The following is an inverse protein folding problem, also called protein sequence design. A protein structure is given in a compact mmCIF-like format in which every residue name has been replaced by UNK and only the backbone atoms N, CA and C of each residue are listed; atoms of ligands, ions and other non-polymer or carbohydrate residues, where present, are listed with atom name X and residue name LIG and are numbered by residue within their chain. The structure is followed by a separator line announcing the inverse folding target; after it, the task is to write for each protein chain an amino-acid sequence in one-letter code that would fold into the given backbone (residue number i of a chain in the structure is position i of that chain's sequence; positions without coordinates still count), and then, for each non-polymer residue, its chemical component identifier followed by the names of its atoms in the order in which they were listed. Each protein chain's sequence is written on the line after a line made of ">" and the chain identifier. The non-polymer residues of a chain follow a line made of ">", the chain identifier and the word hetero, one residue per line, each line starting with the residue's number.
data_IF_724595682653
#
_entry.id   IF_724595682653
#
_cell.length_a   1.000
_cell.length_b   1.000
_cell.length_c   1.000
_cell.angle_alpha   90.00
_cell.angle_beta   90.00
_cell.angle_gamma   90.00
#
_symmetry.space_group_name_H-M   'P 1'
#
loop_
_entity.id
_entity.type
_entity.pdbx_description
1 polymer ?
#
# COMPACT_ATOMS: atom_id res chain seq x y z
N UNK A 1 16.48 -25.85 25.67
CA UNK A 1 18.36 -25.82 25.46
C UNK A 1 18.29 -25.63 23.75
N UNK A 2 19.04 -24.60 24.24
CA UNK A 2 19.30 -23.66 23.15
C UNK A 2 20.55 -24.50 22.12
N UNK A 3 20.52 -24.67 20.74
CA UNK A 3 21.83 -25.30 19.70
C UNK A 3 22.44 -24.42 19.11
N UNK A 4 22.89 -24.14 19.96
CA UNK A 4 23.97 -22.55 19.18
C UNK A 4 25.37 -23.76 18.63
N UNK A 5 24.79 -23.92 17.02
CA UNK A 5 26.05 -23.81 15.92
C UNK A 5 26.93 -23.12 15.96
N UNK A 6 28.20 -23.14 16.80
CA UNK A 6 28.96 -22.03 16.54
C UNK A 6 29.93 -22.09 15.21
N UNK A 7 29.10 -21.30 14.30
CA UNK A 7 29.96 -20.90 13.05
C UNK A 7 31.10 -19.81 13.51
N UNK A 8 32.37 -20.14 13.89
CA UNK A 8 33.35 -19.04 14.38
C UNK A 8 33.60 -18.56 13.22
N UNK A 9 32.47 -17.19 12.92
CA UNK A 9 33.31 -16.32 12.23
C UNK A 9 34.09 -15.91 12.96
N UNK A 10 34.97 -15.27 12.41
CA UNK A 10 36.28 -14.71 12.98
C UNK A 10 35.52 -12.82 12.71
N UNK A 11 35.41 -12.34 13.30
CA UNK A 11 34.81 -11.08 13.20
C UNK A 11 35.98 -10.38 13.06
N UNK A 12 36.73 -10.07 11.77
CA UNK A 12 37.64 -9.04 11.11
C UNK A 12 36.80 -7.80 11.26
N UNK A 13 37.48 -6.72 12.43
CA UNK A 13 37.01 -5.60 12.48
C UNK A 13 37.17 -4.77 11.61
N UNK A 14 36.80 -5.15 9.98
CA UNK A 14 36.37 -4.65 8.85
C UNK A 14 35.05 -4.55 8.72
N UNK A 15 34.89 -3.23 8.32
CA UNK A 15 33.25 -3.17 8.01
C UNK A 15 33.67 -2.98 6.29
N UNK A 16 33.35 -4.25 5.73
CA UNK A 16 33.09 -4.77 4.03
C UNK A 16 32.28 -3.91 3.86
N UNK A 17 32.50 -2.78 2.97
CA UNK A 17 31.62 -1.83 2.41
C UNK A 17 31.09 -2.83 0.76
N UNK A 18 29.96 -3.02 0.56
CA UNK A 18 29.71 -3.59 -0.76
C UNK A 18 28.76 -2.19 -1.56
N UNK A 19 28.77 -1.80 -2.99
CA UNK A 19 28.32 -1.19 -3.72
C UNK A 19 27.50 -2.10 -4.51
N UNK A 20 26.30 -1.35 -3.99
CA UNK A 20 25.03 -2.79 -4.95
C UNK A 20 24.25 -1.47 -6.52
N UNK A 21 24.03 -1.45 -7.30
CA UNK A 21 22.87 -1.09 -7.82
C UNK A 21 21.73 -2.12 -8.18
N UNK A 22 21.26 -1.27 -8.18
CA UNK A 22 19.24 -2.00 -8.11
C UNK A 22 18.78 -0.86 -9.08
N UNK A 23 18.40 -2.33 -10.14
CA UNK A 23 17.69 -2.13 -10.99
C UNK A 23 16.23 -2.32 -11.25
N UNK A 24 15.21 -1.60 -11.03
CA UNK A 24 13.41 -1.63 -10.95
C UNK A 24 12.97 -2.01 -12.77
N UNK A 25 12.86 -3.17 -12.74
CA UNK A 25 11.97 -3.92 -14.12
C UNK A 25 10.65 -3.73 -13.91
N UNK A 26 10.10 -3.43 -13.20
CA UNK A 26 8.30 -3.92 -13.63
C UNK A 26 8.15 -2.89 -12.10
N UNK A 27 6.68 -2.31 -12.13
CA UNK A 27 6.08 -1.90 -11.18
C UNK A 27 6.48 -2.40 -10.07
N UNK A 28 6.65 -1.42 -8.74
CA UNK A 28 7.32 -1.80 -7.67
C UNK A 28 6.65 -1.01 -6.75
N UNK A 29 5.57 -1.77 -5.74
CA UNK A 29 5.34 -0.81 -4.35
C UNK A 29 6.08 -1.47 -2.97
N UNK A 30 6.00 -0.79 -2.37
CA UNK A 30 6.67 -1.36 -0.90
C UNK A 30 5.71 -0.09 -0.51
N UNK A 31 5.07 -0.87 0.31
CA UNK A 31 3.78 -0.23 1.15
C UNK A 31 4.59 0.35 2.59
N UNK A 32 4.04 1.27 3.17
CA UNK A 32 3.99 2.56 3.94
C UNK A 32 3.01 1.78 5.05
N UNK A 33 3.06 1.95 6.48
CA UNK A 33 2.61 1.62 7.53
C UNK A 33 0.90 1.93 6.99
N UNK A 34 0.74 3.39 7.08
CA UNK A 34 -0.15 3.52 6.54
C UNK A 34 -1.77 3.06 5.59
N UNK A 35 -2.32 2.90 6.10
CA UNK A 35 -3.63 2.40 4.68
C UNK A 35 -4.72 3.71 4.47
N UNK A 36 -4.62 3.68 3.35
CA UNK A 36 -5.65 5.00 2.55
C UNK A 36 -7.27 4.31 2.81
N UNK A 37 -7.93 4.59 3.42
CA UNK A 37 -9.51 4.61 3.41
C UNK A 37 -10.48 5.17 2.09
N UNK A 38 -11.77 4.71 2.09
CA UNK A 38 -12.49 5.73 1.51
C UNK A 38 -12.78 6.93 2.16
N UNK A 39 -12.35 7.14 3.22
CA UNK A 39 -12.39 8.77 3.66
C UNK A 39 -11.10 9.72 3.40
N UNK A 40 -10.15 8.32 2.89
CA UNK A 40 -8.83 9.29 2.39
C UNK A 40 -8.26 9.47 0.77
N UNK A 41 -9.29 8.97 -0.06
CA UNK A 41 -9.43 9.22 -0.90
C UNK A 41 -10.75 9.85 -2.20
N UNK A 42 -10.59 10.15 -3.06
CA UNK A 42 -11.55 10.15 -3.98
C UNK A 42 -11.77 9.40 -5.20
N UNK A 43 -12.87 8.91 -5.57
CA UNK A 43 -12.29 7.76 -6.87
C UNK A 43 -13.28 8.08 -7.63
N UNK A 44 -12.89 8.78 -8.90
CA UNK A 44 -13.25 8.99 -10.61
C UNK A 44 -13.99 8.11 -11.25
N UNK A 45 -14.95 7.35 -11.17
CA UNK A 45 -14.88 6.28 -12.14
C UNK A 45 -14.85 6.61 -13.53
N UNK A 46 -15.38 7.23 -13.92
CA UNK A 46 -14.96 7.50 -15.39
C UNK A 46 -13.90 7.94 -15.98
N UNK A 47 -13.02 8.93 -15.36
CA UNK A 47 -11.51 8.49 -15.80
C UNK A 47 -10.69 7.21 -15.19
N UNK A 48 -11.02 6.58 -14.63
CA UNK A 48 -10.68 5.33 -13.91
C UNK A 48 -9.44 6.15 -12.55
N UNK A 49 -9.21 7.50 -11.98
CA UNK A 49 -8.45 8.07 -11.31
C UNK A 49 -8.56 8.00 -10.09
N UNK A 50 -7.47 7.99 -8.77
CA UNK A 50 -7.55 7.78 -7.44
C UNK A 50 -6.98 9.25 -7.11
N UNK A 51 -7.61 10.20 -6.34
CA UNK A 51 -6.36 11.39 -5.89
C UNK A 51 -6.84 11.09 -4.20
N UNK A 52 -5.72 11.55 -4.02
CA UNK A 52 -5.54 11.51 -2.69
C UNK A 52 -5.87 12.90 -1.75
N UNK A 53 -7.14 13.10 -1.04
CA UNK A 53 -7.51 14.11 -0.60
C UNK A 53 -6.71 15.12 0.27
N UNK A 54 -6.51 16.39 -0.48
CA UNK A 54 -5.77 17.44 0.35
C UNK A 54 -7.12 18.32 1.63
N UNK A 55 -6.54 17.37 2.77
CA UNK A 55 -7.83 17.77 3.96
C UNK A 55 -7.93 19.33 4.06
N UNK A 56 -7.06 19.91 3.91
CA UNK A 56 -7.10 21.52 4.40
C UNK A 56 -7.87 22.12 3.23
N UNK A 57 -7.51 22.13 1.94
CA UNK A 57 -8.39 22.83 0.84
C UNK A 57 -9.85 22.08 0.38
N UNK A 58 -9.97 20.60 0.70
CA UNK A 58 -10.74 20.14 0.86
C UNK A 58 -11.89 20.88 1.65
N UNK A 59 -11.59 20.77 2.69
CA UNK A 59 -12.54 22.02 4.10
C UNK A 59 -12.85 22.76 3.70
N UNK A 60 -11.93 23.55 3.35
CA UNK A 60 -11.40 25.15 2.45
C UNK A 60 -12.90 25.17 1.34
N UNK A 61 -12.62 24.51 1.04
CA UNK A 61 -13.68 24.47 -0.24
C UNK A 61 -14.55 23.99 -0.29
N UNK A 62 -15.38 23.03 0.82
CA UNK A 62 -16.66 23.10 1.54
C UNK A 62 -17.06 24.25 1.83
N UNK A 63 -16.34 24.97 3.09
CA UNK A 63 -16.46 25.86 3.41
C UNK A 63 -17.06 27.00 2.38
N UNK A 64 -16.56 27.72 1.49
CA UNK A 64 -16.82 28.11 0.62
C UNK A 64 -17.97 27.98 0.23
N UNK A 65 -18.46 26.91 -0.71
CA UNK A 65 -19.80 26.70 -1.03
C UNK A 65 -20.95 25.89 0.27
N UNK A 66 -20.56 26.56 1.02
CA UNK A 66 -21.65 26.33 2.28
C UNK A 66 -22.00 24.72 2.20
N UNK A 67 -21.00 23.95 1.61
CA UNK A 67 -21.30 22.32 1.67
C UNK A 67 -21.09 21.75 3.01
N UNK A 68 -20.36 22.09 4.22
CA UNK A 68 -20.09 21.36 5.32
C UNK A 68 -20.84 20.33 6.14
N UNK A 69 -22.22 21.18 6.30
CA UNK A 69 -23.31 20.28 7.15
C UNK A 69 -23.85 19.29 6.08
N UNK A 70 -23.96 19.57 4.63
CA UNK A 70 -24.65 18.62 3.43
C UNK A 70 -23.08 17.13 3.47
N UNK A 71 -22.10 17.55 3.62
CA UNK A 71 -21.06 16.82 4.00
C UNK A 71 -21.20 15.69 4.56
N UNK A 72 -21.59 16.51 6.28
CA UNK A 72 -21.61 15.40 7.34
C UNK A 72 -22.24 14.32 7.28
N UNK A 73 -23.63 14.85 6.36
CA UNK A 73 -24.62 14.21 6.65
C UNK A 73 -24.16 12.50 5.50
N UNK A 74 -23.52 13.26 4.47
CA UNK A 74 -22.97 12.24 3.59
C UNK A 74 -22.18 11.31 4.40
N UNK A 75 -21.33 11.86 4.81
CA UNK A 75 -19.78 10.63 5.42
C UNK A 75 -20.87 9.86 6.60
N UNK A 76 -21.86 10.30 7.35
CA UNK A 76 -22.34 9.39 8.60
C UNK A 76 -23.57 8.70 7.62
N UNK A 77 -24.20 8.91 6.94
CA UNK A 77 -25.23 7.90 6.17
C UNK A 77 -24.84 6.97 5.33
N UNK A 78 -24.40 7.70 3.89
CA UNK A 78 -24.26 7.36 2.99
C UNK A 78 -22.79 6.74 2.64
N UNK A 79 -21.42 6.84 2.84
CA UNK A 79 -20.14 6.48 3.39
C UNK A 79 -19.97 5.18 3.96
N UNK A 80 -21.10 4.63 4.71
CA UNK A 80 -21.02 3.58 5.56
C UNK A 80 -21.87 2.68 5.28
N UNK A 81 -22.57 2.80 4.06
CA UNK A 81 -23.43 1.91 3.34
C UNK A 81 -22.34 1.31 2.58
N UNK A 82 -22.74 -0.03 2.36
CA UNK A 82 -22.26 -1.03 1.50
C UNK A 82 -23.06 -0.52 -0.13
N UNK A 83 -22.36 -0.21 -1.10
CA UNK A 83 -22.68 0.10 -2.64
C UNK A 83 -23.11 1.89 -2.03
N UNK A 84 -22.74 2.33 -1.47
CA UNK A 84 -23.23 4.45 -0.96
C UNK A 84 -22.73 4.88 -2.12
N UNK A 85 -23.31 6.11 -2.75
CA UNK A 85 -22.35 7.27 -3.51
C UNK A 85 -20.55 7.15 -3.51
N UNK A 86 -19.80 6.96 -3.59
CA UNK A 86 -18.53 7.50 -3.80
C UNK A 86 -18.31 9.15 -3.23
N UNK A 87 -17.43 9.20 -2.93
CA UNK A 87 -16.93 10.77 -2.58
C UNK A 87 -16.92 11.87 -3.24
N UNK A 88 -16.70 11.06 -4.32
CA UNK A 88 -16.38 11.82 -6.10
C UNK A 88 -17.64 12.23 -6.07
N UNK A 89 -18.40 10.98 -6.31
CA UNK A 89 -20.13 11.46 -7.24
C UNK A 89 -20.69 12.06 -6.15
N UNK A 90 -20.40 11.77 -5.01
CA UNK A 90 -21.73 12.98 -3.80
C UNK A 90 -21.25 14.58 -4.77
N UNK A 91 -19.62 15.01 -4.37
CA UNK A 91 -19.04 16.18 -4.65
C UNK A 91 -19.61 16.37 -6.06
N UNK A 92 -19.55 15.77 -7.09
CA UNK A 92 -19.96 16.07 -8.72
C UNK A 92 -21.42 16.85 -8.50
N UNK A 93 -22.04 15.66 -7.58
CA UNK A 93 -23.95 16.25 -7.77
C UNK A 93 -24.02 17.49 -7.12
N UNK A 94 -23.18 17.58 -5.62
CA UNK A 94 -23.73 18.35 -4.79
C UNK A 94 -23.49 19.82 -4.78
N UNK A 95 -21.97 20.11 -5.72
CA UNK A 95 -20.98 21.33 -5.76
C UNK A 95 -21.07 21.36 -7.32
N UNK A 96 -20.86 20.13 -8.04
CA UNK A 96 -20.38 20.27 -9.55
C UNK A 96 -19.12 19.94 -10.44
N UNK A 97 -18.88 18.83 -11.32
CA UNK A 97 -18.03 18.33 -11.70
C UNK A 97 -16.84 19.59 -11.86
N UNK A 98 -17.31 21.01 -12.37
CA UNK A 98 -16.35 21.98 -13.17
C UNK A 98 -15.40 22.69 -11.69
N UNK A 99 -16.08 22.44 -10.69
CA UNK A 99 -15.79 23.06 -10.05
C UNK A 99 -14.38 22.40 -9.10
N UNK A 100 -14.83 21.09 -8.94
CA UNK A 100 -13.34 19.81 -8.91
C UNK A 100 -12.11 19.83 -9.77
N UNK A 101 -11.77 20.67 -9.52
CA UNK A 101 -10.12 21.10 -10.42
C UNK A 101 -9.29 20.12 -9.49
N UNK A 102 -7.81 20.02 -10.22
CA UNK A 102 -7.08 18.74 -9.35
C UNK A 102 -6.52 19.19 -8.41
N UNK A 103 -6.19 20.72 -7.83
CA UNK A 103 -5.60 21.14 -7.04
C UNK A 103 -6.36 20.74 -5.60
N UNK A 104 -7.86 21.05 -5.56
CA UNK A 104 -9.13 20.48 -4.79
C UNK A 104 -9.06 19.09 -4.75
N UNK A 105 -9.01 18.10 -5.61
CA UNK A 105 -9.04 16.83 -5.36
C UNK A 105 -7.88 16.14 -5.04
N UNK A 106 -6.33 17.08 -4.68
CA UNK A 106 -5.17 16.49 -4.90
C UNK A 106 -4.53 15.75 -5.69
N UNK A 107 -3.56 15.15 -5.78
CA UNK A 107 -2.85 14.52 -6.43
C UNK A 107 -3.01 13.51 -7.00
N UNK A 108 -3.30 12.80 -8.34
CA UNK A 108 -3.62 11.85 -8.52
C UNK A 108 -2.77 10.72 -8.04
N UNK A 109 -2.79 9.45 -7.77
CA UNK A 109 -2.22 8.14 -7.11
C UNK A 109 -1.84 7.48 -8.21
N UNK A 110 -2.53 7.13 -8.74
CA UNK A 110 -2.97 6.30 -10.07
C UNK A 110 -3.54 6.30 -10.95
N UNK A 111 -3.86 5.50 -11.71
CA UNK A 111 -4.76 5.29 -12.74
C UNK A 111 -4.87 3.35 -12.42
N UNK A 112 -6.52 3.74 -12.19
CA UNK A 112 -7.24 2.35 -12.12
C UNK A 112 -7.55 1.31 -13.18
N UNK A 113 -7.00 0.79 -13.91
CA UNK A 113 -7.57 -0.15 -15.09
C UNK A 113 -9.12 -0.39 -14.83
N UNK A 114 -9.85 0.25 -15.44
CA UNK A 114 -11.36 0.15 -15.78
C UNK A 114 -11.41 -1.79 -15.49
N UNK A 115 -10.47 -2.47 -16.35
CA UNK A 115 -11.03 -3.94 -16.49
C UNK A 115 -11.10 -4.99 -14.83
N UNK A 116 -10.22 -4.09 -13.95
CA UNK A 116 -9.97 -4.94 -12.78
C UNK A 116 -11.37 -4.12 -11.36
N UNK A 117 -12.25 -3.41 -11.73
CA UNK A 117 -12.76 -2.73 -11.44
C UNK A 117 -14.78 -3.14 -12.20
N UNK A 118 -14.39 -3.34 -13.01
CA UNK A 118 -15.85 -3.78 -14.07
C UNK A 118 -16.00 -4.99 -13.63
N UNK A 119 -16.44 -5.97 -12.75
CA UNK A 119 -17.27 -7.02 -13.16
C UNK A 119 -19.07 -6.71 -12.95
N UNK A 120 -18.97 -6.73 -14.46
CA UNK A 120 -20.73 -7.08 -14.73
C UNK A 120 -21.29 -5.70 -14.28
N UNK A 121 -21.07 -4.58 -14.81
CA UNK A 121 -21.78 -3.63 -14.69
C UNK A 121 -22.33 -2.93 -13.26
N UNK A 122 -21.36 -4.04 -11.40
CA UNK A 122 -21.22 -3.18 -10.07
C UNK A 122 -20.18 -2.47 -10.35
N UNK A 123 -20.23 -1.58 -9.36
CA UNK A 123 -19.49 -0.55 -8.49
C UNK A 123 -18.76 -1.16 -7.69
N UNK A 124 -17.68 -1.65 -7.49
CA UNK A 124 -16.91 -2.35 -7.10
C UNK A 124 -16.32 -1.10 -6.27
N UNK A 125 -16.49 -1.08 -4.85
CA UNK A 125 -15.79 0.21 -4.06
C UNK A 125 -14.64 -0.57 -3.79
N UNK A 126 -13.33 0.38 -3.96
CA UNK A 126 -11.28 0.18 -3.74
C UNK A 126 -11.71 -0.61 -3.03
N UNK A 127 -11.61 -1.62 -2.24
CA UNK A 127 -10.13 -1.95 -1.16
C UNK A 127 -8.98 -0.73 -0.37
N UNK A 128 -8.98 -1.18 0.53
CA UNK A 128 -7.52 0.22 0.85
C UNK A 128 -6.60 -0.05 0.71
N UNK A 129 -5.98 1.34 0.23
CA UNK A 129 -4.87 1.57 -0.53
C UNK A 129 -3.47 1.63 0.36
N UNK A 130 -2.62 0.82 -0.03
CA UNK A 130 -1.51 0.99 0.62
C UNK A 130 -0.51 1.55 -0.16
N UNK A 131 -0.20 3.35 0.39
CA UNK A 131 0.33 3.83 -0.43
C UNK A 131 2.15 3.38 -0.15
N UNK A 132 3.21 3.80 -1.52
CA UNK A 132 4.44 3.57 -1.76
C UNK A 132 5.16 4.46 -0.32
N UNK A 133 6.08 3.53 0.47
CA UNK A 133 6.38 4.27 1.46
C UNK A 133 7.12 5.26 1.25
N UNK A 134 7.25 6.59 1.66
CA UNK A 134 7.76 7.98 1.69
C UNK A 134 8.68 8.24 2.91
N UNK A 135 9.52 9.44 2.48
CA UNK A 135 10.51 9.67 3.71
C UNK A 135 10.03 11.42 4.53
N UNK A 136 10.66 11.27 4.98
CA UNK A 136 10.04 12.91 5.99
C UNK A 136 9.83 14.17 5.10
N UNK A 137 10.65 14.08 3.63
CA UNK A 137 10.53 14.80 2.50
C UNK A 137 9.43 14.91 1.68
N UNK A 138 8.74 13.76 1.30
CA UNK A 138 8.00 13.12 1.05
C UNK A 138 8.18 12.43 -0.30
N UNK A 139 9.74 12.18 -0.42
CA UNK A 139 10.42 11.47 -1.22
C UNK A 139 10.28 9.86 -1.11
N UNK A 140 9.91 9.69 -2.26
CA UNK A 140 9.70 7.81 -2.53
C UNK A 140 11.41 7.12 -1.67
N UNK A 141 11.11 6.01 -1.43
CA UNK A 141 12.20 5.05 -1.36
C UNK A 141 12.53 3.99 -0.91
N UNK A 142 13.45 3.29 -1.17
CA UNK A 142 13.61 1.93 -0.50
C UNK A 142 14.30 1.43 0.67
N UNK A 143 13.41 1.04 1.37
CA UNK A 143 13.85 0.75 3.06
C UNK A 143 15.17 -0.20 3.02
N UNK A 144 16.23 -0.11 3.43
CA UNK A 144 17.37 -0.99 3.74
C UNK A 144 16.65 -2.42 3.89
N UNK A 145 15.79 -2.47 5.18
CA UNK A 145 15.18 -3.82 5.39
C UNK A 145 14.12 -4.61 4.60
N UNK A 146 13.75 -3.49 3.61
CA UNK A 146 13.15 -4.47 2.73
C UNK A 146 14.32 -4.91 1.82
N UNK A 147 15.33 -4.68 0.90
CA UNK A 147 16.14 -5.02 0.20
C UNK A 147 16.96 -5.65 1.34
N UNK A 148 17.21 -5.96 2.50
CA UNK A 148 18.46 -7.02 3.53
C UNK A 148 17.07 -8.11 3.32
N UNK A 149 15.39 -8.15 3.38
CA UNK A 149 14.21 -9.65 3.65
C UNK A 149 14.31 -10.17 2.18
N UNK A 150 14.76 -9.54 0.87
CA UNK A 150 14.97 -9.78 -0.40
C UNK A 150 16.22 -10.49 -0.64
N UNK A 151 17.23 -10.07 -0.17
CA UNK A 151 18.29 -10.77 -0.07
C UNK A 151 18.75 -12.14 0.52
N UNK A 152 18.59 -12.04 1.85
CA UNK A 152 17.64 -12.92 2.74
C UNK A 152 17.26 -14.25 2.28
N UNK A 153 16.00 -13.99 1.85
CA UNK A 153 14.88 -14.76 1.07
C UNK A 153 15.39 -15.33 -0.11
N UNK A 154 16.49 -14.60 -0.53
CA UNK A 154 16.95 -15.43 -2.08
C UNK A 154 18.61 -16.77 -1.74
N UNK A 155 18.79 -16.24 -0.51
CA UNK A 155 20.17 -16.80 -0.10
C UNK A 155 19.27 -18.25 0.52
N UNK A 156 18.48 -17.78 1.43
CA UNK A 156 17.57 -19.28 1.84
C UNK A 156 17.10 -19.94 0.68
N UNK A 157 16.52 -19.56 -0.38
CA UNK A 157 15.76 -20.05 -1.79
C UNK A 157 16.95 -21.15 -2.42
N UNK A 158 17.98 -20.03 -2.41
CA UNK A 158 19.29 -20.79 -3.17
C UNK A 158 19.93 -22.10 -2.10
N UNK A 159 19.92 -21.66 -0.70
CA UNK A 159 20.04 -22.84 0.57
C UNK A 159 19.40 -24.22 0.05
N UNK A 160 17.63 -23.79 -0.08
CA UNK A 160 16.56 -24.62 -0.06
C UNK A 160 16.89 -25.87 -1.56
N UNK A 161 17.30 -25.16 -2.14
CA UNK A 161 17.28 -26.04 -3.62
C UNK A 161 18.48 -26.32 -3.91
N UNK A 162 19.75 -26.31 -3.59
CA UNK A 162 21.23 -26.61 -3.47
C UNK A 162 21.48 -27.83 -2.74
N UNK A 163 21.59 -27.86 -1.61
CA UNK A 163 21.17 -28.49 -0.46
C UNK A 163 20.04 -28.96 0.34
N UNK A 164 19.90 -30.86 -0.03
CA UNK A 164 18.59 -31.32 0.47
C UNK A 164 18.93 -32.12 1.99
N UNK A 165 19.97 -31.32 2.65
CA UNK A 165 19.98 -31.84 3.82
C UNK A 165 19.23 -30.59 4.27
N UNK A 166 19.49 -29.68 3.87
CA UNK A 166 19.63 -28.45 4.64
C UNK A 166 17.69 -28.42 5.04
N UNK A 167 17.15 -28.60 3.54
CA UNK A 167 15.60 -28.60 2.95
C UNK A 167 15.03 -29.65 3.96
N UNK A 168 15.64 -30.72 3.94
CA UNK A 168 14.75 -31.76 5.42
C UNK A 168 14.59 -31.41 6.38
N UNK A 169 16.17 -30.72 6.82
CA UNK A 169 15.99 -30.21 8.52
C UNK A 169 15.46 -28.72 8.39
N UNK A 170 14.98 -28.06 7.50
CA UNK A 170 13.69 -27.42 7.46
C UNK A 170 12.47 -27.49 7.55
N UNK A 171 11.99 -28.40 6.75
CA UNK A 171 10.68 -29.19 6.17
C UNK A 171 10.29 -29.43 7.66
N UNK A 172 11.39 -30.63 8.27
CA UNK A 172 11.09 -31.40 10.00
C UNK A 172 10.44 -30.53 10.75
N UNK A 173 11.64 -29.47 11.18
CA UNK A 173 11.19 -28.12 11.95
C UNK A 173 10.14 -27.46 11.75
N UNK A 174 9.72 -27.32 10.34
CA UNK A 174 8.26 -26.64 10.09
C UNK A 174 6.93 -27.81 10.33
N UNK A 175 7.33 -28.71 9.79
CA UNK A 175 6.20 -29.32 10.77
C UNK A 175 6.19 -29.86 12.19
N UNK A 176 7.22 -29.78 13.19
CA UNK A 176 6.85 -29.83 14.45
C UNK A 176 6.15 -28.38 14.65
N UNK A 177 6.56 -27.23 14.27
CA UNK A 177 5.50 -26.25 14.31
C UNK A 177 4.07 -26.22 14.59
N UNK A 178 3.99 -26.37 12.80
CA UNK A 178 2.40 -26.81 12.94
C UNK A 178 1.80 -27.63 13.51
N UNK A 179 2.40 -28.66 13.96
CA UNK A 179 1.60 -29.91 14.40
C UNK A 179 1.25 -29.48 16.36
N UNK A 180 2.20 -28.35 16.69
CA UNK A 180 2.37 -27.93 17.59
C UNK A 180 1.44 -26.08 17.60
N UNK A 181 0.59 -26.05 16.51
CA UNK A 181 -0.31 -25.08 16.54
C UNK A 181 -2.18 -25.89 16.26
N UNK A 182 -2.07 -26.96 16.39
CA UNK A 182 -3.53 -27.70 15.94
C UNK A 182 -3.85 -28.64 17.04
#
# INVERSE_FOLDING_TARGET
>A
MVWAYGLGWIMSNRIDHAKLSLTIVSPTNIGGPEKLTTKDYMYNYDAGEVYLLNNYEWFRFLARHNKLAEFEIYMQNEMVRPNGRTMYDWAKNTIGASQLTKDVLGPAIGSIMKSSIYNEGRKNSLNDITPQIRGANGDVYIPGSSIKGVIDSAIISHMLRKNKTFRVNVQRELKKVIYAYN
#
